data_IF_395195372257
#
_entry.id   IF_395195372257
#
_cell.length_a   1.000
_cell.length_b   1.000
_cell.length_c   1.000
_cell.angle_alpha   90.00
_cell.angle_beta   90.00
_cell.angle_gamma   90.00
#
_symmetry.space_group_name_H-M   'P 1'
#
loop_
_entity.id
_entity.type
_entity.pdbx_description
1 polymer ?
#
# COMPACT_ATOMS: atom_id res chain seq x y z
N UNK A 1 -11.86 -3.56 -20.03
CA UNK A 1 -11.23 -2.26 -19.38
C UNK A 1 -12.37 -1.87 -18.07
N UNK A 2 -11.58 -2.91 -17.15
CA UNK A 2 -12.67 -2.63 -15.91
C UNK A 2 -11.93 -2.23 -14.39
N UNK A 3 -10.27 -2.55 -14.86
CA UNK A 3 -9.49 -1.79 -13.50
C UNK A 3 -8.81 -0.60 -13.33
N UNK A 4 -8.58 0.49 -14.80
CA UNK A 4 -8.09 1.87 -14.40
C UNK A 4 -9.44 2.53 -13.96
N UNK A 5 -10.77 2.27 -14.13
CA UNK A 5 -11.73 2.89 -13.43
C UNK A 5 -11.89 2.19 -11.93
N UNK A 6 -11.45 1.53 -11.34
CA UNK A 6 -11.56 1.22 -9.90
C UNK A 6 -10.55 1.84 -9.02
N UNK A 7 -9.24 1.91 -9.95
CA UNK A 7 -8.18 3.08 -9.33
C UNK A 7 -8.85 4.33 -9.20
N UNK A 8 -9.24 4.88 -10.06
CA UNK A 8 -9.74 6.20 -10.15
C UNK A 8 -10.66 6.79 -8.67
N UNK A 9 -11.46 5.63 -8.75
CA UNK A 9 -12.85 5.59 -7.51
C UNK A 9 -12.01 5.38 -6.39
N UNK A 10 -11.26 4.49 -5.77
CA UNK A 10 -10.54 4.56 -4.87
C UNK A 10 -9.53 6.06 -4.33
N UNK A 11 -9.23 6.42 -5.47
CA UNK A 11 -8.15 7.26 -5.42
C UNK A 11 -9.60 8.91 -5.01
N UNK A 12 -10.93 8.91 -5.63
CA UNK A 12 -11.39 10.20 -5.70
C UNK A 12 -12.04 9.76 -3.98
N UNK A 13 -12.36 8.66 -3.51
CA UNK A 13 -12.36 8.74 -2.29
C UNK A 13 -11.10 9.03 -1.27
N UNK A 14 -10.35 8.49 -1.63
CA UNK A 14 -9.30 8.86 -0.54
C UNK A 14 -8.78 10.33 -0.97
N UNK A 15 -9.08 11.48 -1.77
CA UNK A 15 -9.38 13.09 -2.09
C UNK A 15 -9.91 13.49 -0.62
N UNK A 16 -11.49 12.83 -0.76
CA UNK A 16 -12.00 13.21 -0.18
C UNK A 16 -12.53 13.51 1.46
N UNK A 17 -11.50 12.27 1.52
CA UNK A 17 -11.59 11.78 3.57
C UNK A 17 -9.84 12.51 3.38
N UNK A 18 -8.86 12.74 2.48
CA UNK A 18 -7.74 13.02 2.84
C UNK A 18 -7.25 14.27 3.67
N UNK A 19 -7.91 15.27 3.91
CA UNK A 19 -8.10 16.37 4.56
C UNK A 19 -8.63 16.17 6.01
N UNK A 20 -9.49 15.06 6.36
CA UNK A 20 -9.48 14.26 7.70
C UNK A 20 -8.76 13.71 8.44
N UNK A 21 -8.32 12.78 7.57
CA UNK A 21 -7.74 11.50 7.94
C UNK A 21 -6.31 11.68 7.45
N UNK A 22 -5.53 12.15 7.17
CA UNK A 22 -4.10 12.18 6.45
C UNK A 22 -3.53 13.78 5.88
N UNK A 23 -4.25 14.76 6.27
CA UNK A 23 -3.99 15.77 6.14
C UNK A 23 -2.59 16.14 5.03
N UNK A 24 -1.45 15.94 5.75
CA UNK A 24 0.13 15.61 5.53
C UNK A 24 0.20 14.64 4.49
N UNK A 25 -0.35 13.22 3.80
CA UNK A 25 -0.19 12.72 3.41
C UNK A 25 0.63 10.78 3.72
N UNK A 26 0.84 11.34 5.34
CA UNK A 26 2.23 10.38 5.57
C UNK A 26 1.36 9.41 5.73
N UNK A 27 0.02 8.74 5.98
CA UNK A 27 -0.71 7.22 5.88
C UNK A 27 -0.35 7.30 4.57
N UNK A 28 -0.83 7.78 3.67
CA UNK A 28 -0.47 7.38 2.14
C UNK A 28 1.11 7.45 1.90
N UNK A 29 1.75 7.50 1.89
CA UNK A 29 2.93 7.34 2.35
C UNK A 29 3.53 6.46 2.66
N UNK A 30 3.57 6.02 4.21
CA UNK A 30 3.69 4.34 4.73
C UNK A 30 2.84 3.24 4.15
N UNK A 31 1.84 3.49 3.09
CA UNK A 31 1.14 2.38 2.49
C UNK A 31 1.85 2.06 1.26
N UNK A 32 2.37 3.18 0.74
CA UNK A 32 3.43 2.91 -0.11
C UNK A 32 4.65 2.54 0.21
N UNK A 33 5.14 2.70 0.98
CA UNK A 33 6.40 1.84 1.55
C UNK A 33 6.30 0.38 1.88
N UNK A 34 4.93 -0.13 2.53
CA UNK A 34 5.08 -1.30 2.67
C UNK A 34 5.04 -1.70 0.99
N UNK A 35 4.04 -1.09 0.09
CA UNK A 35 3.85 -2.04 -1.46
C UNK A 35 5.25 -2.22 -1.72
N UNK A 36 5.89 -0.94 -1.72
CA UNK A 36 7.49 -0.94 -2.95
C UNK A 36 8.20 -1.42 -1.89
N UNK A 37 8.18 -1.78 -0.62
CA UNK A 37 9.42 -2.73 -0.09
C UNK A 37 10.43 -1.51 0.36
N UNK A 38 10.49 -0.75 -0.04
CA UNK A 38 11.75 0.42 0.25
C UNK A 38 11.45 0.72 1.34
N UNK A 39 11.63 0.42 2.68
CA UNK A 39 11.78 0.67 3.78
C UNK A 39 12.79 2.43 4.10
N UNK A 40 13.84 2.32 4.17
CA UNK A 40 14.94 3.51 4.23
C UNK A 40 15.20 4.47 2.77
N UNK A 41 14.19 5.57 2.52
CA UNK A 41 14.37 6.30 1.52
C UNK A 41 15.83 7.13 1.32
N UNK A 42 15.91 7.75 2.82
CA UNK A 42 17.17 8.08 2.73
C UNK A 42 18.42 7.57 2.11
N UNK A 43 18.70 6.23 1.71
CA UNK A 43 19.86 5.42 1.78
C UNK A 43 19.64 5.48 -0.15
N UNK A 44 18.11 5.26 -0.40
CA UNK A 44 17.98 5.85 -2.30
C UNK A 44 18.34 7.28 -2.67
N UNK A 45 18.30 8.10 -1.48
CA UNK A 45 18.58 9.72 -1.47
C UNK A 45 20.12 10.06 -0.47
N UNK A 46 20.70 9.52 -0.40
CA UNK A 46 22.02 10.19 0.23
C UNK A 46 21.98 11.78 0.83
N UNK A 47 21.95 12.72 -0.45
CA UNK A 47 22.40 14.23 -0.73
C UNK A 47 21.10 14.60 -0.16
N UNK A 48 20.12 14.18 -0.84
CA UNK A 48 18.63 15.17 -0.18
C UNK A 48 18.93 14.92 1.03
N UNK A 49 19.14 14.02 1.90
CA UNK A 49 18.72 13.49 3.08
C UNK A 49 19.94 14.21 3.88
N UNK A 50 21.01 14.44 3.48
CA UNK A 50 22.12 14.93 4.23
C UNK A 50 21.69 16.77 3.84
N UNK A 51 21.24 17.20 3.17
CA UNK A 51 20.38 18.76 2.71
C UNK A 51 19.26 18.70 3.51
N UNK A 52 18.75 18.03 4.80
CA UNK A 52 17.87 18.11 5.21
C UNK A 52 16.20 17.40 4.59
N UNK A 53 16.32 17.00 3.41
CA UNK A 53 15.19 17.66 2.81
C UNK A 53 14.35 16.45 3.42
N UNK A 54 14.42 15.36 3.84
CA UNK A 54 13.07 14.23 4.31
C UNK A 54 12.76 14.60 5.24
N UNK A 55 13.41 15.55 6.31
CA UNK A 55 13.12 16.28 7.69
C UNK A 55 11.85 16.86 7.55
N UNK A 56 12.08 17.95 6.72
CA UNK A 56 11.50 19.04 5.96
C UNK A 56 9.96 18.49 5.09
N UNK A 57 10.12 17.74 4.86
CA UNK A 57 9.20 17.10 3.40
C UNK A 57 7.88 16.33 4.19
N UNK A 58 6.69 16.75 3.97
CA UNK A 58 5.25 16.05 4.25
C UNK A 58 5.16 14.61 3.29
N UNK A 59 4.71 13.58 3.72
CA UNK A 59 4.02 12.39 3.14
C UNK A 59 3.51 12.65 1.74
N UNK A 60 3.27 13.07 1.32
CA UNK A 60 2.93 14.01 -0.31
C UNK A 60 4.24 14.07 -1.15
N UNK A 61 5.37 14.84 -0.48
CA UNK A 61 6.53 15.06 -1.11
C UNK A 61 7.37 13.67 -0.77
N UNK A 62 7.05 12.78 0.32
CA UNK A 62 8.21 11.71 0.58
C UNK A 62 7.08 10.66 -0.32
N UNK A 63 6.17 10.70 -0.57
CA UNK A 63 5.59 9.92 -1.55
C UNK A 63 6.32 9.94 -3.40
N UNK A 64 6.45 10.93 -3.17
CA UNK A 64 7.03 11.34 -4.77
C UNK A 64 8.51 10.89 -4.93
N UNK A 65 9.11 11.29 -3.85
CA UNK A 65 10.79 10.62 -3.69
C UNK A 65 10.58 9.09 -4.13
N UNK A 66 9.59 8.20 -3.18
CA UNK A 66 10.03 6.59 -2.69
C UNK A 66 9.23 6.25 -4.25
N UNK A 67 8.16 6.86 -5.02
CA UNK A 67 7.41 6.51 -6.03
C UNK A 67 8.45 6.58 -7.78
N UNK A 68 9.24 7.40 -7.35
CA UNK A 68 10.27 7.86 -8.38
C UNK A 68 11.58 7.26 -7.96
N UNK A 69 11.73 6.47 -6.95
CA UNK A 69 13.10 5.28 -6.84
C UNK A 69 12.46 4.00 -7.23
N UNK A 70 11.16 3.69 -7.10
CA UNK A 70 10.68 2.38 -7.03
C UNK A 70 10.11 1.55 -8.72
N UNK A 71 9.94 3.56 -9.47
CA UNK A 71 9.63 3.20 -10.92
C UNK A 71 10.79 3.63 -11.63
N UNK A 72 11.90 4.01 -10.95
CA UNK A 72 13.75 4.25 -11.60
C UNK A 72 13.68 5.43 -12.19
N UNK A 73 12.54 6.25 -12.25
CA UNK A 73 12.82 7.71 -12.49
C UNK A 73 13.14 8.69 -11.75
N UNK A 74 14.19 8.26 -11.62
CA UNK A 74 15.30 9.09 -11.33
C UNK A 74 16.24 9.33 -11.81
N UNK A 75 16.92 10.83 -11.69
CA UNK A 75 18.72 10.96 -12.94
C UNK A 75 19.06 11.73 -11.98
N UNK A 76 20.41 11.47 -11.83
CA UNK A 76 21.50 12.16 -11.35
C UNK A 76 22.16 13.16 -11.68
N UNK A 77 22.86 14.50 -10.98
CA UNK A 77 23.87 15.60 -11.53
C UNK A 77 24.61 15.70 -10.34
N UNK A 78 25.74 15.74 -11.13
CA UNK A 78 27.13 15.73 -9.98
C UNK A 78 26.32 17.22 -9.28
N UNK A 79 26.74 17.73 -7.91
CA UNK A 79 26.88 18.87 -7.42
C UNK A 79 28.22 19.49 -7.16
N UNK A 80 27.96 20.44 -8.41
CA UNK A 80 29.48 21.25 -8.53
C UNK A 80 30.38 21.52 -7.62
N UNK A 81 32.18 20.91 -7.53
CA UNK A 81 32.73 21.64 -6.55
C UNK A 81 32.54 20.16 -5.88
N UNK A 82 31.94 19.15 -5.66
CA UNK A 82 31.50 18.00 -4.64
C UNK A 82 31.54 16.85 -5.21
N UNK A 83 31.91 15.53 -4.75
CA UNK A 83 31.89 14.13 -5.46
C UNK A 83 29.65 13.52 -5.09
N UNK A 84 29.33 14.69 -4.52
CA UNK A 84 28.28 14.27 -4.75
C UNK A 84 27.26 14.32 -5.54
N UNK A 85 26.32 13.40 -6.10
CA UNK A 85 25.21 13.56 -7.13
C UNK A 85 23.95 14.04 -6.22
N UNK A 86 23.09 14.61 -7.34
CA UNK A 86 21.47 15.23 -6.53
C UNK A 86 20.55 14.70 -7.56
N UNK A 87 19.56 14.02 -6.95
CA UNK A 87 18.38 13.13 -7.68
C UNK A 87 17.70 14.65 -8.42
N UNK A 88 17.28 14.64 -9.14
CA UNK A 88 16.11 15.16 -10.64
C UNK A 88 14.74 14.22 -10.90
N UNK A 89 14.28 14.12 -10.25
CA UNK A 89 12.94 13.52 -10.03
C UNK A 89 12.04 13.59 -11.84
N UNK A 90 12.51 12.42 -12.14
CA UNK A 90 11.87 12.65 -13.94
C UNK A 90 9.95 12.06 -13.27
N UNK A 91 9.33 12.57 -14.46
CA UNK A 91 8.14 11.86 -14.49
C UNK A 91 7.41 10.00 -14.60
N UNK A 92 7.02 9.89 -13.67
CA UNK A 92 6.80 8.25 -14.07
C UNK A 92 5.59 8.22 -14.86
N UNK A 93 5.78 7.23 -15.70
CA UNK A 93 4.88 7.13 -16.92
C UNK A 93 3.56 6.17 -16.22
N UNK A 94 2.21 6.95 -16.33
CA UNK A 94 1.09 6.96 -15.27
C UNK A 94 0.09 5.52 -16.52
N UNK A 95 0.39 5.59 -17.41
CA UNK A 95 0.05 4.98 -18.10
C UNK A 95 0.16 2.94 -18.68
N UNK A 96 1.48 2.67 -17.39
CA UNK A 96 1.98 1.52 -17.76
C UNK A 96 0.81 0.90 -16.48
N UNK A 97 0.40 -0.62 -17.11
CA UNK A 97 -0.22 -1.48 -16.35
C UNK A 97 0.36 -1.55 -14.67
N UNK A 98 1.45 -1.96 -14.83
CA UNK A 98 2.54 -1.71 -13.15
C UNK A 98 2.29 -0.18 -12.41
N UNK A 99 2.02 0.96 -12.90
CA UNK A 99 1.76 1.50 -12.33
C UNK A 99 0.15 1.58 -12.04
N UNK A 100 -0.42 1.13 -12.80
CA UNK A 100 -1.70 1.49 -12.68
C UNK A 100 -2.39 0.40 -11.39
N UNK A 101 -1.60 -0.72 -11.13
CA UNK A 101 -1.78 -1.82 -10.32
C UNK A 101 -1.08 -1.31 -8.86
N UNK A 102 -0.26 -0.82 -9.00
CA UNK A 102 0.43 -0.06 -7.82
C UNK A 102 -0.53 0.83 -7.14
N UNK A 103 -1.05 2.01 -8.29
CA UNK A 103 -2.05 3.11 -7.97
C UNK A 103 -3.15 2.29 -6.60
N UNK A 104 -3.88 1.45 -7.49
CA UNK A 104 -5.03 0.71 -7.27
C UNK A 104 -4.51 -0.02 -5.93
N UNK A 105 -3.34 -0.69 -5.58
CA UNK A 105 -3.25 -1.20 -4.47
C UNK A 105 -3.17 -0.31 -3.49
N UNK A 106 -2.47 0.74 -3.51
CA UNK A 106 -1.70 1.75 -2.78
C UNK A 106 -3.17 2.87 -2.34
N UNK A 107 -4.34 2.91 -2.99
CA UNK A 107 -5.10 3.53 -2.21
C UNK A 107 -6.16 2.28 -1.60
N UNK A 108 -6.33 0.93 -2.30
CA UNK A 108 -7.00 0.55 -1.38
C UNK A 108 -6.12 -0.06 0.28
N UNK A 109 -5.19 -0.14 -0.08
CA UNK A 109 -4.71 -0.24 1.54
C UNK A 109 -4.60 0.97 2.43
N UNK A 110 -4.32 2.46 1.59
CA UNK A 110 -4.59 3.25 3.02
C UNK A 110 -6.09 3.96 2.68
N UNK A 111 -6.68 3.52 2.76
CA UNK A 111 -8.10 3.35 2.98
C UNK A 111 -8.98 2.38 3.43
N UNK A 112 -8.51 0.72 3.47
CA UNK A 112 -8.22 0.16 4.53
C UNK A 112 -7.98 0.88 6.02
N UNK A 113 -6.62 1.22 6.24
CA UNK A 113 -6.30 1.53 7.18
C UNK A 113 -6.60 2.80 7.60
N UNK A 114 -7.38 3.62 7.14
CA UNK A 114 -8.37 4.82 7.30
C UNK A 114 -9.53 4.19 8.10
N UNK A 115 -9.86 2.93 7.85
CA UNK A 115 -11.42 2.12 8.00
C UNK A 115 -12.23 2.33 7.03
N UNK A 116 -12.26 2.50 5.85
CA UNK A 116 -13.19 3.15 4.91
C UNK A 116 -13.20 1.67 3.91
N UNK A 117 -12.77 0.35 4.81
CA UNK A 117 -12.60 -1.20 4.07
C UNK A 117 -14.40 -1.57 2.89
N UNK A 118 -14.22 -1.52 1.97
CA UNK A 118 -15.39 -2.23 1.11
C UNK A 118 -15.49 -3.60 2.45
N UNK A 119 -16.52 -3.62 2.58
CA UNK A 119 -16.81 -4.80 3.60
C UNK A 119 -16.71 -5.89 2.34
N UNK A 120 -15.91 -7.31 2.37
CA UNK A 120 -16.20 -8.03 1.48
C UNK A 120 -17.95 -9.11 1.18
N UNK A 121 -18.18 -9.46 0.83
CA UNK A 121 -19.69 -9.81 1.05
C UNK A 121 -19.40 -10.81 2.36
N UNK A 122 -20.15 -10.82 3.41
CA UNK A 122 -20.22 -11.52 4.36
C UNK A 122 -20.54 -12.71 3.60
N UNK A 123 -19.56 -13.99 3.04
CA UNK A 123 -20.43 -15.21 3.72
C UNK A 123 -21.09 -15.52 4.64
N UNK A 124 -22.15 -15.26 4.58
CA UNK A 124 -23.05 -15.44 5.97
C UNK A 124 -23.83 -16.91 5.32
N UNK A 125 -22.86 -17.51 5.15
CA UNK A 125 -23.31 -19.03 5.41
C UNK A 125 -23.13 -19.61 6.56
N UNK A 126 -23.78 -19.16 7.87
CA UNK A 126 -24.35 -20.36 8.66
C UNK A 126 -24.98 -21.35 8.76
N UNK A 127 -24.03 -22.40 7.80
CA UNK A 127 -24.79 -23.96 8.18
C UNK A 127 -24.60 -23.90 9.74
N UNK A 128 -25.78 -24.29 10.15
CA UNK A 128 -26.47 -25.01 11.21
C UNK A 128 -26.03 -26.49 11.16
N UNK A 129 -25.17 -27.29 11.88
CA UNK A 129 -25.24 -28.54 11.62
C UNK A 129 -25.90 -28.93 12.97
N UNK A 130 -27.07 -29.09 13.05
CA UNK A 130 -28.52 -29.60 13.93
C UNK A 130 -27.48 -31.03 14.24
N UNK A 131 -27.59 -30.96 15.77
CA UNK A 131 -27.02 -32.42 16.40
C UNK A 131 -27.61 -33.70 15.95
N UNK A 132 -26.85 -34.57 15.70
CA UNK A 132 -27.07 -36.02 15.77
C UNK A 132 -26.74 -36.99 17.15
N UNK A 133 -27.59 -37.22 17.83
CA UNK A 133 -27.27 -38.60 19.06
C UNK A 133 -26.97 -39.39 18.63
N UNK A 134 -25.77 -40.06 17.76
CA UNK A 134 -25.20 -41.71 17.93
C UNK A 134 -25.30 -42.59 19.24
N UNK A 135 -26.30 -42.50 19.59
CA UNK A 135 -26.79 -43.82 21.07
C UNK A 135 -25.66 -45.06 20.73
N UNK A 136 -24.77 -45.07 22.14
CA UNK A 136 -23.85 -46.39 22.35
C UNK A 136 -24.98 -47.49 22.27
N UNK A 137 -24.54 -48.44 21.58
CA UNK A 137 -25.04 -50.40 21.93
C UNK A 137 -24.85 -51.20 21.17
N UNK A 138 -23.94 -51.93 21.16
CA UNK A 138 -23.64 -53.40 20.32
C UNK A 138 -22.59 -54.29 21.19
N UNK A 139 -23.01 -54.98 22.40
CA UNK A 139 -22.27 -55.96 22.99
C UNK A 139 -21.75 -56.98 22.26
N UNK A 140 -20.19 -57.58 22.36
CA UNK A 140 -19.91 -58.67 22.28
C UNK A 140 -19.09 -58.77 23.43
N UNK A 141 -19.61 -60.07 24.23
CA UNK A 141 -20.27 -61.55 23.59
C UNK A 141 -18.55 -62.55 24.60
N UNK A 142 -19.12 -63.34 25.51
CA UNK A 142 -18.59 -63.92 26.30
C UNK A 142 -18.13 -64.99 25.91
N UNK A 143 -16.56 -64.98 25.79
CA UNK A 143 -16.02 -66.54 25.50
C UNK A 143 -15.38 -67.49 26.46
N UNK A 144 -15.47 -68.57 27.06
CA UNK A 144 -15.16 -69.62 28.11
C UNK A 144 -13.63 -69.57 27.72
#
# INVERSE_FOLDING_TARGET
>A
MKGLDKAEELKELYERVASQYDPDGFRLYFAAQEITGIKRLWEEYPYEDACGRFTAADGHELLRYLTAAYFKAVSWEIVPGTTYERAILRGVDTNTPEYSAFKKRLYETVLERMGFRERPPQLSGRARMDHATGKDNCKRGDAR
#
